data_IF_290944751984
#
_entry.id   IF_290944751984
#
_cell.length_a   1.000
_cell.length_b   1.000
_cell.length_c   1.000
_cell.angle_alpha   90.00
_cell.angle_beta   90.00
_cell.angle_gamma   90.00
#
_symmetry.space_group_name_H-M   'P 1'
#
loop_
_entity.id
_entity.type
_entity.pdbx_description
1 polymer ?
#
# COMPACT_ATOMS: atom_id res chain seq x y z
N UNK A 1 -54.46 -20.92 25.10
CA UNK A 1 -53.57 -20.08 24.48
C UNK A 1 -52.42 -20.53 24.27
N UNK A 2 -51.67 -20.93 23.24
CA UNK A 2 -50.50 -21.87 23.14
C UNK A 2 -49.59 -20.91 22.46
N UNK A 3 -48.37 -20.68 23.23
CA UNK A 3 -47.25 -20.20 22.91
C UNK A 3 -46.11 -20.77 21.75
N UNK A 4 -46.59 -19.91 20.27
CA UNK A 4 -45.58 -21.33 19.37
C UNK A 4 -44.10 -19.74 19.68
N UNK A 5 -43.54 -21.35 19.93
CA UNK A 5 -41.60 -20.62 20.30
C UNK A 5 -41.74 -20.88 18.58
N UNK A 6 -41.18 -19.49 17.73
CA UNK A 6 -40.30 -19.41 16.58
C UNK A 6 -38.79 -20.19 16.64
N UNK A 7 -38.46 -20.98 16.67
CA UNK A 7 -37.18 -21.64 16.11
C UNK A 7 -36.35 -20.79 15.27
N UNK A 8 -35.80 -19.85 15.42
CA UNK A 8 -34.61 -18.77 14.57
C UNK A 8 -33.52 -19.96 14.28
N UNK A 9 -33.67 -20.23 12.99
CA UNK A 9 -32.87 -20.98 12.35
C UNK A 9 -31.50 -20.05 12.40
N UNK A 10 -30.17 -20.51 12.63
CA UNK A 10 -29.32 -19.77 12.66
C UNK A 10 -28.75 -19.35 11.32
N UNK A 11 -28.62 -18.17 11.20
CA UNK A 11 -28.37 -17.77 9.93
C UNK A 11 -26.94 -18.12 9.32
N UNK A 12 -26.41 -19.13 8.26
CA UNK A 12 -24.98 -19.53 7.54
C UNK A 12 -24.22 -17.94 7.54
N UNK A 13 -23.43 -18.19 8.59
CA UNK A 13 -22.26 -16.85 8.24
C UNK A 13 -22.07 -17.33 6.71
N UNK A 14 -21.90 -16.21 5.96
CA UNK A 14 -21.58 -16.35 4.58
C UNK A 14 -20.37 -16.02 4.65
N UNK A 15 -19.47 -17.33 4.31
CA UNK A 15 -17.94 -17.06 4.53
C UNK A 15 -17.76 -16.36 3.01
N UNK A 16 -17.10 -15.40 3.47
CA UNK A 16 -16.78 -14.70 2.07
C UNK A 16 -14.76 -14.40 2.67
N UNK A 17 -14.34 -14.71 1.27
CA UNK A 17 -12.82 -14.53 1.06
C UNK A 17 -11.54 -14.58 0.49
N UNK A 18 -10.52 -14.90 -0.44
CA UNK A 18 -9.83 -14.94 -0.73
C UNK A 18 -9.39 -13.20 -1.31
N UNK A 19 -8.49 -12.72 -0.35
CA UNK A 19 -7.53 -11.73 -1.07
C UNK A 19 -6.24 -12.20 -1.11
N UNK A 20 -6.33 -11.98 -2.75
CA UNK A 20 -4.73 -11.83 -3.55
C UNK A 20 -4.23 -10.85 -3.40
N UNK A 21 -3.44 -9.92 -2.29
CA UNK A 21 -2.66 -8.71 -2.36
C UNK A 21 -1.45 -9.05 -3.50
N UNK A 22 -1.23 -8.69 -4.39
CA UNK A 22 -0.60 -8.31 -5.53
C UNK A 22 0.47 -6.85 -5.04
N UNK A 23 1.84 -6.97 -4.32
CA UNK A 23 2.35 -5.59 -4.25
C UNK A 23 3.72 -5.65 -5.11
N UNK A 24 2.98 -4.98 -6.49
CA UNK A 24 3.93 -4.73 -7.38
C UNK A 24 4.60 -3.56 -7.06
N UNK A 25 5.89 -3.58 -6.39
CA UNK A 25 6.70 -2.91 -6.81
C UNK A 25 7.08 -3.26 -8.23
N UNK A 26 7.13 -2.30 -9.23
CA UNK A 26 8.18 -2.61 -10.62
C UNK A 26 9.34 -2.39 -10.34
N UNK A 27 10.71 -3.41 -10.27
CA UNK A 27 11.87 -3.21 -10.73
C UNK A 27 11.71 -2.92 -12.14
N UNK A 28 12.36 -2.02 -12.47
CA UNK A 28 12.51 -1.87 -13.88
C UNK A 28 14.03 -2.10 -14.21
N UNK A 29 13.26 -3.83 -15.17
CA UNK A 29 15.11 -4.50 -15.27
C UNK A 29 15.50 -3.73 -15.93
N UNK A 30 16.27 -3.10 -16.48
CA UNK A 30 17.33 -3.19 -17.58
C UNK A 30 17.65 -4.33 -17.72
N UNK A 31 17.85 -5.14 -18.69
CA UNK A 31 18.60 -5.94 -19.15
C UNK A 31 19.36 -5.07 -19.96
N UNK A 32 20.66 -5.33 -19.70
CA UNK A 32 22.40 -5.48 -19.59
C UNK A 32 22.41 -6.34 -20.59
N UNK A 33 22.45 -6.42 -22.31
CA UNK A 33 23.19 -7.21 -23.06
C UNK A 33 24.58 -6.82 -22.87
N UNK A 34 25.53 -6.99 -22.31
CA UNK A 34 27.10 -6.93 -22.74
C UNK A 34 27.58 -8.58 -23.67
N UNK A 35 28.16 -7.98 -24.58
CA UNK A 35 28.67 -9.03 -25.42
C UNK A 35 29.94 -8.43 -25.00
N UNK A 36 30.78 -9.90 -25.07
CA UNK A 36 32.13 -9.22 -24.97
C UNK A 36 33.36 -9.30 -25.67
N UNK A 37 34.53 -8.87 -25.33
CA UNK A 37 35.99 -9.32 -25.87
C UNK A 37 36.49 -8.77 -25.19
N UNK A 38 37.60 -9.12 -24.50
CA UNK A 38 39.02 -9.21 -24.98
C UNK A 38 40.41 -8.36 -24.41
N UNK A 39 40.65 -8.02 -23.42
CA UNK A 39 42.36 -7.56 -23.37
C UNK A 39 43.08 -6.06 -23.70
N UNK A 40 43.89 -5.92 -23.06
CA UNK A 40 45.17 -5.67 -22.86
C UNK A 40 45.67 -4.04 -22.65
N UNK A 41 46.25 -3.80 -21.40
CA UNK A 41 47.75 -3.24 -21.36
C UNK A 41 47.96 -1.85 -21.72
N UNK A 42 48.43 -0.76 -19.99
CA UNK A 42 48.98 -0.22 -19.33
C UNK A 42 49.50 1.02 -20.85
N UNK A 43 49.47 2.09 -20.37
CA UNK A 43 50.49 2.92 -19.96
C UNK A 43 50.50 4.81 -19.83
N UNK A 44 50.38 4.71 -18.70
CA UNK A 44 50.74 6.40 -18.36
C UNK A 44 51.11 6.83 -19.30
N UNK A 45 50.66 8.79 -19.40
CA UNK A 45 51.92 9.74 -19.68
C UNK A 45 50.55 11.02 -19.60
N UNK A 46 51.34 12.09 -18.63
CA UNK A 46 51.04 13.49 -18.19
C UNK A 46 50.78 14.23 -19.46
N UNK A 47 50.13 15.35 -19.17
CA UNK A 47 49.98 16.90 -19.47
C UNK A 47 49.22 17.45 -20.10
N UNK A 48 48.69 18.14 -20.32
CA UNK A 48 48.65 19.65 -20.22
C UNK A 48 47.85 21.02 -20.97
N UNK A 49 46.59 21.16 -21.10
CA UNK A 49 46.80 23.03 -21.74
C UNK A 49 45.88 23.30 -22.69
N UNK A 50 45.00 24.10 -22.35
CA UNK A 50 44.37 24.93 -23.11
C UNK A 50 43.20 25.13 -24.20
N UNK A 51 41.98 25.30 -23.33
CA UNK A 51 41.14 26.89 -23.91
C UNK A 51 40.68 26.71 -25.64
N UNK A 52 39.27 26.18 -25.45
CA UNK A 52 38.63 27.85 -26.27
C UNK A 52 36.89 27.38 -26.27
N UNK A 53 36.32 28.06 -26.19
CA UNK A 53 34.91 28.25 -25.89
C UNK A 53 34.25 27.63 -27.09
N UNK A 54 33.16 26.83 -27.53
CA UNK A 54 32.27 27.45 -28.33
C UNK A 54 30.91 27.07 -27.96
N UNK A 55 29.76 27.53 -27.07
CA UNK A 55 28.65 27.48 -27.12
C UNK A 55 27.81 26.84 -28.05
N UNK A 56 27.83 25.53 -27.74
CA UNK A 56 26.54 24.73 -28.23
C UNK A 56 25.61 24.69 -27.19
N UNK A 57 23.87 25.09 -27.00
CA UNK A 57 23.14 24.56 -26.15
C UNK A 57 22.19 23.80 -26.79
N UNK A 58 22.83 22.12 -26.44
CA UNK A 58 21.86 21.34 -27.00
C UNK A 58 21.53 20.64 -25.16
N UNK A 59 20.22 21.71 -24.77
CA UNK A 59 19.55 20.88 -23.24
C UNK A 59 18.29 19.87 -23.80
N UNK A 60 19.26 18.71 -24.02
CA UNK A 60 18.15 17.36 -23.62
C UNK A 60 19.05 16.45 -22.99
N UNK A 61 19.97 16.58 -21.60
CA UNK A 61 19.64 15.52 -20.70
C UNK A 61 18.30 15.65 -20.34
N UNK A 62 17.88 14.40 -20.35
CA UNK A 62 16.95 13.67 -19.82
C UNK A 62 17.79 13.43 -18.30
N UNK A 63 16.76 13.82 -17.25
CA UNK A 63 17.79 13.75 -15.94
C UNK A 63 18.03 11.99 -15.77
N UNK A 64 19.35 11.94 -15.50
CA UNK A 64 20.17 10.37 -15.31
C UNK A 64 19.45 10.62 -13.84
N UNK A 65 18.10 9.44 -13.47
CA UNK A 65 17.86 9.41 -12.53
C UNK A 65 18.66 8.12 -11.81
N UNK A 66 19.38 9.03 -11.03
CA UNK A 66 20.25 7.91 -10.10
C UNK A 66 19.18 7.38 -9.22
N UNK A 67 19.47 6.14 -9.67
CA UNK A 67 18.42 4.88 -9.06
C UNK A 67 19.10 4.21 -7.72
N UNK A 68 18.72 4.92 -6.46
CA UNK A 68 19.46 4.70 -5.44
C UNK A 68 18.26 3.54 -4.96
N UNK A 69 17.78 2.50 -5.46
CA UNK A 69 16.86 1.33 -4.78
C UNK A 69 15.51 1.34 -4.53
N UNK A 70 14.78 2.37 -3.88
CA UNK A 70 13.36 2.68 -4.01
C UNK A 70 13.08 4.35 -4.61
N UNK A 71 12.13 3.82 -5.21
CA UNK A 71 10.75 5.08 -5.46
C UNK A 71 10.99 6.35 -4.56
N UNK A 72 10.70 7.76 -4.33
CA UNK A 72 10.35 8.27 -3.57
C UNK A 72 9.09 9.41 -4.34
N UNK A 73 8.89 10.49 -3.49
CA UNK A 73 7.84 11.59 -3.91
C UNK A 73 6.29 11.09 -3.64
N UNK A 74 6.02 10.17 -3.16
CA UNK A 74 4.74 9.73 -3.08
C UNK A 74 4.02 9.48 -4.39
N UNK A 75 2.60 9.50 -4.42
CA UNK A 75 1.72 9.11 -6.16
C UNK A 75 2.58 9.90 -6.83
N UNK A 76 2.44 10.95 -6.47
CA UNK A 76 2.57 12.25 -7.60
C UNK A 76 3.91 11.55 -8.84
N UNK A 77 5.42 10.63 -8.28
CA UNK A 77 6.26 10.23 -8.76
C UNK A 77 5.36 8.97 -9.41
N UNK A 78 4.21 8.39 -9.44
CA UNK A 78 3.69 7.77 -10.48
C UNK A 78 3.65 7.70 -11.79
N UNK A 79 4.65 7.05 -12.43
CA UNK A 79 4.31 7.06 -13.68
C UNK A 79 3.94 6.15 -15.04
N UNK A 80 3.53 5.01 -14.06
CA UNK A 80 3.37 3.84 -14.55
C UNK A 80 1.84 3.54 -14.11
N UNK A 81 1.14 2.64 -15.23
CA UNK A 81 -0.34 2.41 -15.03
C UNK A 81 -0.50 1.53 -14.26
N UNK A 82 -1.65 0.95 -13.41
CA UNK A 82 -1.88 0.06 -12.70
C UNK A 82 -1.66 -1.07 -13.77
N UNK A 83 -1.01 -2.27 -13.10
CA UNK A 83 -0.97 -3.88 -13.32
C UNK A 83 -2.23 -4.00 -13.59
N UNK A 84 -2.16 -5.25 -14.91
CA UNK A 84 -3.54 -5.90 -15.78
C UNK A 84 -3.82 -6.66 -15.08
N UNK A 85 -4.91 -7.69 -15.10
CA UNK A 85 -5.57 -8.21 -14.53
C UNK A 85 -5.17 -9.41 -14.32
N UNK A 86 -3.89 -9.70 -14.83
CA UNK A 86 -3.22 -11.05 -14.65
C UNK A 86 -2.14 -11.00 -13.85
N UNK A 87 -2.15 -9.54 -13.00
CA UNK A 87 -1.59 -10.01 -11.54
C UNK A 87 -2.61 -11.11 -10.92
N UNK A 88 -3.34 -11.44 -10.91
CA UNK A 88 -4.40 -12.05 -9.73
C UNK A 88 -4.66 -13.65 -10.68
N UNK A 89 -3.84 -14.13 -11.98
CA UNK A 89 -4.03 -15.13 -12.72
C UNK A 89 -3.31 -16.59 -12.41
N UNK A 90 -2.65 -16.23 -11.03
CA UNK A 90 -2.29 -16.87 -10.47
C UNK A 90 -2.58 -18.03 -9.55
N UNK A 91 -2.49 -19.46 -10.52
CA UNK A 91 -3.08 -21.27 -10.01
C UNK A 91 -3.34 -20.71 -8.36
N UNK A 92 -1.73 -20.25 -7.54
CA UNK A 92 -2.55 -20.20 -6.17
C UNK A 92 -3.22 -19.38 -5.91
N UNK A 93 -3.68 -18.15 -6.44
CA UNK A 93 -5.31 -17.27 -6.15
C UNK A 93 -6.34 -17.91 -5.41
N UNK A 94 -6.75 -18.98 -6.01
CA UNK A 94 -8.10 -20.09 -5.91
C UNK A 94 -7.16 -20.98 -4.45
N UNK A 95 -6.12 -21.14 -4.13
CA UNK A 95 -6.08 -22.21 -3.14
C UNK A 95 -5.46 -21.87 -1.61
N UNK A 96 -5.46 -20.01 -1.59
CA UNK A 96 -5.27 -19.15 -0.21
C UNK A 96 -6.30 -19.64 0.27
N UNK A 97 -6.02 -19.41 2.27
CA UNK A 97 -6.95 -19.59 3.19
C UNK A 97 -7.76 -18.08 2.95
N UNK A 98 -9.12 -18.49 3.14
CA UNK A 98 -10.23 -17.24 3.87
C UNK A 98 -9.47 -16.56 4.81
N UNK A 99 -10.02 -15.09 4.26
CA UNK A 99 -9.55 -14.16 5.39
C UNK A 99 -10.21 -14.09 6.17
N UNK A 100 -9.24 -13.95 7.77
CA UNK A 100 -9.73 -13.85 8.47
C UNK A 100 -10.16 -12.68 9.12
N UNK A 101 -11.91 -12.39 10.15
CA UNK A 101 -11.77 -11.09 10.45
C UNK A 101 -10.99 -10.40 11.84
N UNK A 102 -10.70 -9.60 11.47
CA UNK A 102 -9.49 -9.02 12.99
C UNK A 102 -10.22 -7.83 13.19
N UNK A 103 -9.93 -6.92 14.51
CA UNK A 103 -10.41 -5.56 14.97
C UNK A 103 -10.16 -4.71 13.77
N UNK A 104 -11.32 -3.84 14.02
CA UNK A 104 -11.20 -2.66 12.74
C UNK A 104 -9.79 -2.03 13.82
N UNK A 105 -9.46 -1.77 14.82
CA UNK A 105 -8.99 -0.56 15.88
C UNK A 105 -9.22 0.55 15.82
N UNK A 106 -8.56 1.32 16.66
CA UNK A 106 -9.12 2.37 17.62
C UNK A 106 -9.11 3.45 16.40
N UNK A 107 -8.50 3.72 14.73
CA UNK A 107 -8.12 4.79 14.50
C UNK A 107 -9.42 4.86 13.42
N UNK A 108 -9.87 4.15 13.40
CA UNK A 108 -10.89 4.18 12.16
C UNK A 108 -11.31 5.27 12.07
N UNK A 109 -11.75 5.72 10.78
CA UNK A 109 -12.70 6.91 10.61
C UNK A 109 -13.28 6.69 9.06
N UNK A 110 -14.40 7.40 8.86
CA UNK A 110 -14.85 6.62 7.35
C UNK A 110 -14.44 7.62 6.35
N UNK A 111 -14.07 7.16 5.67
CA UNK A 111 -12.95 7.66 4.27
C UNK A 111 -14.22 8.08 3.01
N UNK A 112 -13.96 8.97 2.11
CA UNK A 112 -14.08 9.13 0.87
C UNK A 112 -13.99 8.26 -0.17
N UNK A 113 -14.93 8.33 -1.35
CA UNK A 113 -14.84 7.43 -2.57
C UNK A 113 -13.34 8.20 -3.30
N UNK A 114 -12.44 7.60 -3.65
CA UNK A 114 -10.74 7.97 -4.04
C UNK A 114 -10.40 7.18 -4.71
N UNK A 115 -9.80 7.17 -6.09
CA UNK A 115 -8.59 6.38 -6.37
C UNK A 115 -6.80 6.51 -6.12
N UNK A 116 -6.94 7.70 -5.86
CA UNK A 116 -5.40 8.25 -4.84
C UNK A 116 -5.92 8.84 -3.53
N UNK A 117 -5.57 8.09 -2.28
CA UNK A 117 -5.96 7.95 -1.08
C UNK A 117 -4.61 8.62 -0.63
N UNK A 118 -3.49 9.16 -0.96
CA UNK A 118 -2.29 9.87 -0.63
C UNK A 118 -2.61 11.05 0.29
N UNK A 119 -3.38 11.95 -0.72
CA UNK A 119 -3.58 13.65 -0.19
C UNK A 119 -1.93 14.19 -0.45
N UNK A 120 -1.31 13.45 -1.40
CA UNK A 120 -0.60 14.97 -1.98
C UNK A 120 0.69 14.14 -0.75
N UNK A 121 0.61 13.03 0.29
CA UNK A 121 1.72 12.89 1.20
C UNK A 121 2.33 12.40 0.89
N UNK A 122 4.07 12.33 1.22
CA UNK A 122 5.47 11.70 0.50
C UNK A 122 5.22 10.31 0.92
N UNK A 123 6.41 9.94 0.70
CA UNK A 123 6.76 8.36 0.39
C UNK A 123 7.06 7.05 -0.36
N UNK A 124 7.34 6.50 0.00
CA UNK A 124 7.54 5.33 -0.87
C UNK A 124 6.29 4.83 -2.20
N UNK A 125 5.86 5.58 -3.14
CA UNK A 125 4.62 5.14 -3.95
C UNK A 125 4.41 3.62 -4.15
N UNK A 126 3.08 3.41 -3.88
CA UNK A 126 2.33 2.01 -3.59
C UNK A 126 1.05 2.23 -4.39
N UNK A 127 0.88 1.06 -5.59
CA UNK A 127 -0.13 0.34 -6.15
C UNK A 127 -0.50 -0.68 -5.20
N UNK A 128 -1.86 -0.17 -4.88
CA UNK A 128 -2.55 -1.09 -3.99
C UNK A 128 -3.64 -1.65 -4.82
N UNK A 129 -3.01 -3.12 -5.23
CA UNK A 129 -4.25 -4.02 -5.94
C UNK A 129 -4.53 -4.68 -5.38
N UNK A 130 -6.56 -4.90 -5.25
CA UNK A 130 -7.09 -5.82 -4.29
C UNK A 130 -7.95 -6.38 -5.38
N UNK A 131 -7.88 -7.97 -4.95
CA UNK A 131 -9.27 -8.67 -6.03
C UNK A 131 -10.07 -9.13 -5.10
N UNK A 132 -11.25 -9.28 -5.07
CA UNK A 132 -12.12 -9.76 -4.19
C UNK A 132 -13.05 -11.12 -4.39
N UNK A 133 -12.86 -12.34 -3.96
CA UNK A 133 -13.51 -13.24 -4.59
C UNK A 133 -14.71 -14.02 -3.85
N UNK A 134 -15.26 -14.87 -3.96
CA UNK A 134 -16.06 -15.84 -3.28
C UNK A 134 -14.98 -17.31 -2.92
N UNK A 135 -15.96 -18.03 -2.15
CA UNK A 135 -14.90 -19.06 -1.87
C UNK A 135 -15.08 -20.44 -3.25
N UNK A 136 -15.43 -20.33 -3.90
CA UNK A 136 -15.35 -21.07 -5.70
C UNK A 136 -14.91 -20.02 -6.64
N UNK A 137 -14.26 -18.91 -6.11
CA UNK A 137 -13.46 -18.20 -6.82
C UNK A 137 -13.87 -17.36 -7.94
N UNK A 138 -15.19 -16.85 -7.88
CA UNK A 138 -15.92 -15.73 -8.76
C UNK A 138 -15.79 -14.94 -8.05
N UNK A 139 -15.33 -14.13 -9.04
CA UNK A 139 -15.12 -12.39 -8.49
C UNK A 139 -16.51 -11.46 -8.19
N UNK A 140 -16.18 -11.09 -7.33
CA UNK A 140 -17.46 -10.53 -6.13
C UNK A 140 -17.71 -8.73 -6.86
N UNK A 141 -18.34 -8.40 -7.67
CA UNK A 141 -18.26 -7.31 -8.59
C UNK A 141 -19.96 -6.36 -7.82
N UNK A 142 -18.95 -4.83 -7.26
CA UNK A 142 -20.08 -4.03 -7.05
C UNK A 142 -19.93 -3.94 -5.21
N UNK A 143 -18.85 -4.59 -4.61
CA UNK A 143 -18.69 -4.49 -2.99
C UNK A 143 -17.83 -3.13 -2.70
N UNK A 144 -18.01 -2.83 -1.54
CA UNK A 144 -17.03 -1.84 -1.64
C UNK A 144 -15.80 -2.00 -0.66
N UNK A 145 -14.51 -1.50 -0.84
CA UNK A 145 -13.39 -1.89 -0.07
C UNK A 145 -12.55 -0.33 0.48
N UNK A 146 -13.00 -0.04 1.32
CA UNK A 146 -12.27 0.45 2.31
C UNK A 146 -11.02 0.21 2.84
N UNK A 147 -10.31 1.71 2.91
CA UNK A 147 -8.66 1.20 3.15
C UNK A 147 -8.39 2.35 3.98
N UNK A 148 -7.51 1.64 5.07
CA UNK A 148 -7.14 2.70 5.79
C UNK A 148 -5.58 2.49 6.52
N UNK A 149 -4.31 3.14 6.23
CA UNK A 149 -3.51 3.28 7.42
C UNK A 149 -2.45 4.70 7.58
N UNK A 150 -1.58 4.17 8.22
CA UNK A 150 -0.86 5.13 9.09
C UNK A 150 0.37 5.70 7.56
N UNK A 151 0.65 7.44 7.98
CA UNK A 151 1.81 7.69 7.16
C UNK A 151 3.57 7.18 7.77
N UNK A 152 4.68 7.62 7.10
CA UNK A 152 5.38 7.71 7.06
C UNK A 152 5.83 7.40 8.45
N UNK A 153 5.66 8.21 9.13
CA UNK A 153 5.60 8.46 10.44
C UNK A 153 4.81 7.55 11.52
N UNK A 154 3.84 6.75 10.91
CA UNK A 154 2.94 6.17 12.02
C UNK A 154 1.72 6.70 12.37
N UNK A 155 1.69 7.71 12.03
CA UNK A 155 0.39 8.48 12.31
C UNK A 155 -0.29 8.59 11.28
N UNK A 156 -1.84 8.53 12.22
CA UNK A 156 -3.29 8.17 11.72
C UNK A 156 -4.04 9.46 11.32
N UNK A 157 -4.13 9.95 10.02
CA UNK A 157 -5.64 11.29 10.00
C UNK A 157 -6.61 10.76 10.39
N UNK A 158 -7.59 11.46 11.02
CA UNK A 158 -8.56 12.00 11.06
C UNK A 158 -8.93 11.85 12.28
N UNK A 159 -10.19 12.26 12.68
CA UNK A 159 -10.80 12.24 13.89
C UNK A 159 -11.66 10.49 14.08
N UNK A 160 -10.99 10.09 15.07
CA UNK A 160 -11.18 8.67 15.21
C UNK A 160 -12.62 8.25 15.86
N UNK A 161 -13.60 9.17 16.45
CA UNK A 161 -14.44 8.75 17.09
C UNK A 161 -15.58 7.94 16.76
N UNK A 162 -15.45 7.79 15.43
CA UNK A 162 -16.41 6.64 14.67
C UNK A 162 -15.75 5.17 14.77
N UNK A 163 -14.64 4.74 15.88
CA UNK A 163 -14.41 3.67 15.32
C UNK A 163 -14.86 3.16 16.61
N UNK A 164 -16.03 1.29 16.57
CA UNK A 164 -16.12 0.66 17.73
C UNK A 164 -15.11 0.77 18.76
N UNK A 165 -13.71 0.43 18.23
CA UNK A 165 -12.57 0.17 19.19
C UNK A 165 -12.27 1.23 19.59
N UNK A 166 -12.62 2.68 19.31
CA UNK A 166 -11.80 4.12 20.03
C UNK A 166 -12.49 3.93 21.43
N UNK A 167 -13.02 3.36 22.39
CA UNK A 167 -13.61 3.11 23.81
C UNK A 167 -11.83 2.62 24.23
N UNK A 168 -11.45 3.65 25.20
CA UNK A 168 -10.24 3.68 25.86
C UNK A 168 -8.94 4.44 25.28
N UNK A 169 -9.47 5.08 23.89
CA UNK A 169 -7.98 5.23 23.46
C UNK A 169 -8.62 7.05 22.82
N UNK A 170 -8.02 8.14 22.81
CA UNK A 170 -8.54 9.09 22.22
C UNK A 170 -7.69 9.58 21.39
N UNK A 171 -7.87 10.62 20.15
CA UNK A 171 -7.18 11.05 18.97
C UNK A 171 -6.16 11.62 19.14
N UNK A 172 -5.44 11.58 20.41
CA UNK A 172 -3.61 11.56 20.47
C UNK A 172 -3.40 10.13 20.35
N UNK A 173 -3.61 9.04 20.36
CA UNK A 173 -3.50 7.72 19.93
C UNK A 173 -2.74 7.57 18.46
N UNK A 174 -3.84 8.01 17.73
CA UNK A 174 -4.15 7.57 15.75
C UNK A 174 -3.08 8.78 15.91
N UNK A 175 -3.11 10.22 16.39
CA UNK A 175 -2.21 11.08 15.19
C UNK A 175 -1.77 11.96 15.95
N UNK A 176 -0.76 11.20 17.08
CA UNK A 176 0.45 11.97 17.38
C UNK A 176 -0.12 13.11 18.08
N UNK A 177 -1.48 13.74 19.01
CA UNK A 177 -1.89 15.39 19.14
C UNK A 177 -1.29 16.43 17.38
N UNK A 178 -1.14 15.94 16.52
CA UNK A 178 -1.37 16.31 15.61
C UNK A 178 -1.96 17.19 15.23
N UNK A 179 -2.03 18.50 14.68
CA UNK A 179 -2.89 19.27 14.49
C UNK A 179 -3.81 19.13 12.94
N UNK A 180 -2.86 19.32 12.19
CA UNK A 180 -2.95 18.42 10.91
C UNK A 180 -3.66 17.07 10.53
N UNK A 181 -3.04 16.63 11.58
CA UNK A 181 -3.62 15.27 11.41
C UNK A 181 -5.15 14.53 11.86
N UNK A 182 -5.09 15.53 12.48
CA UNK A 182 -7.03 15.74 13.37
C UNK A 182 -7.99 15.75 12.24
N UNK A 183 -7.24 17.07 10.66
CA UNK A 183 -8.35 17.31 10.27
C UNK A 183 -8.17 16.93 8.96
N UNK A 184 -7.14 15.75 8.62
CA UNK A 184 -6.72 15.16 7.34
C UNK A 184 -7.50 14.22 7.08
N UNK A 185 -7.22 13.63 5.53
CA UNK A 185 -7.75 12.20 5.38
C UNK A 185 -6.93 11.77 4.85
N UNK A 186 -5.46 11.95 4.80
CA UNK A 186 -4.71 11.12 4.18
C UNK A 186 -4.34 9.68 4.31
N UNK A 187 -4.42 8.97 3.54
CA UNK A 187 -4.26 7.58 3.30
C UNK A 187 -5.11 6.74 4.14
N UNK A 188 -6.88 7.09 3.71
CA UNK A 188 -7.76 6.88 3.79
C UNK A 188 -9.23 6.60 2.15
N UNK A 189 -9.52 5.24 2.13
CA UNK A 189 -10.02 5.58 1.16
C UNK A 189 -11.06 4.85 0.36
N UNK A 190 -11.97 4.46 0.18
CA UNK A 190 -13.51 3.67 -0.43
C UNK A 190 -13.05 3.46 -2.22
N UNK A 191 -12.79 2.45 -2.51
CA UNK A 191 -13.13 1.85 -3.93
C UNK A 191 -14.21 0.84 -4.09
N UNK A 192 -14.90 0.54 -5.00
CA UNK A 192 -16.19 -0.23 -5.62
C UNK A 192 -15.83 -1.38 -6.23
N UNK A 193 -15.53 -2.74 -6.71
CA UNK A 193 -15.32 -3.34 -7.36
C UNK A 193 -15.61 -3.85 -8.41
N UNK A 194 -14.88 -3.16 -9.13
CA UNK A 194 -15.35 -3.55 -11.18
C UNK A 194 -15.88 -5.20 -11.06
N UNK A 195 -16.18 -6.06 -12.64
CA UNK A 195 -16.66 -7.02 -13.01
C UNK A 195 -15.78 -8.26 -12.62
N UNK A 196 -14.55 -7.58 -12.32
CA UNK A 196 -13.30 -8.85 -12.24
C UNK A 196 -13.37 -8.92 -10.57
N UNK A 197 -13.88 -8.06 -9.82
CA UNK A 197 -13.53 -8.49 -8.76
C UNK A 197 -12.68 -7.22 -8.11
N UNK A 198 -12.44 -6.67 -9.11
CA UNK A 198 -11.17 -5.60 -8.45
C UNK A 198 -11.40 -4.22 -8.03
N UNK A 199 -10.11 -4.23 -7.01
CA UNK A 199 -9.63 -2.58 -7.12
C UNK A 199 -8.74 -2.23 -7.07
N UNK A 200 -8.29 -0.97 -7.40
CA UNK A 200 -6.79 0.04 -7.98
C UNK A 200 -7.31 1.60 -7.34
N UNK A 201 -5.78 0.96 -6.04
CA UNK A 201 -5.96 2.73 -5.38
C UNK A 201 -4.63 3.23 -4.99
N UNK A 202 -3.98 4.12 -5.52
CA UNK A 202 -3.03 4.64 -5.39
C UNK A 202 -2.41 5.12 -3.53
N UNK A 203 -1.56 4.69 -3.47
CA UNK A 203 -1.07 5.44 -2.01
C UNK A 203 0.59 5.26 -1.58
N UNK A 204 0.69 5.48 -0.34
CA UNK A 204 2.19 5.55 0.09
C UNK A 204 2.36 3.90 1.09
N UNK A 205 3.83 3.33 0.71
CA UNK A 205 4.00 2.30 2.10
C UNK A 205 3.53 2.81 3.53
N UNK A 206 3.01 2.23 4.12
CA UNK A 206 3.05 2.62 5.58
C UNK A 206 3.98 2.63 6.40
N UNK A 207 4.24 3.69 7.22
CA UNK A 207 4.93 3.51 8.43
C UNK A 207 4.83 2.66 9.64
N UNK A 208 6.09 2.82 10.46
CA UNK A 208 5.50 1.91 11.52
C UNK A 208 5.22 3.00 12.96
N UNK A 209 4.35 1.64 13.90
CA UNK A 209 4.22 2.68 15.07
C UNK A 209 4.11 1.53 16.28
N UNK A 210 4.46 1.91 17.56
CA UNK A 210 5.04 0.76 18.62
C UNK A 210 4.08 -0.29 18.53
N UNK A 211 3.93 -1.22 19.04
CA UNK A 211 3.81 -2.59 19.56
C UNK A 211 3.19 -3.11 18.40
N UNK A 212 3.36 -2.69 17.09
CA UNK A 212 2.21 -3.44 15.72
C UNK A 212 3.34 -3.48 14.37
N UNK A 213 3.42 -4.53 13.90
CA UNK A 213 4.19 -4.86 12.74
C UNK A 213 2.97 -3.70 11.63
N UNK A 214 4.09 -3.77 10.54
CA UNK A 214 3.66 -2.83 9.67
C UNK A 214 1.90 -2.98 9.13
N UNK A 215 0.86 -2.55 9.00
CA UNK A 215 0.08 -3.36 7.88
C UNK A 215 -0.87 -2.03 7.50
N UNK A 216 -1.73 -2.64 6.74
CA UNK A 216 -2.79 -1.67 6.03
C UNK A 216 -4.16 -2.37 6.35
N UNK A 217 -4.96 -1.54 7.01
CA UNK A 217 -6.50 -1.89 7.42
C UNK A 217 -7.61 -2.00 6.12
N UNK A 218 -8.56 -2.96 6.11
CA UNK A 218 -9.50 -2.48 5.01
C UNK A 218 -10.59 -3.44 5.88
N UNK A 219 -11.76 -2.56 5.31
CA UNK A 219 -13.00 -3.41 5.47
C UNK A 219 -13.97 -3.40 4.00
N UNK A 220 -14.84 -4.54 4.22
CA UNK A 220 -15.52 -4.91 2.30
C UNK A 220 -17.03 -4.76 3.45
N UNK A 221 -17.70 -3.98 2.62
CA UNK A 221 -19.37 -4.02 2.52
C UNK A 221 -20.01 -4.56 1.43
N UNK A 222 -20.94 -4.44 1.85
CA UNK A 222 -22.28 -4.71 0.35
C UNK A 222 -23.19 -4.26 1.23
N UNK A 223 -24.09 -2.82 0.50
CA UNK A 223 -25.36 -2.18 0.48
C UNK A 223 -25.48 -1.60 2.21
N UNK A 224 -23.88 -0.98 2.67
CA UNK A 224 -24.24 -0.87 3.98
C UNK A 224 -23.97 -1.42 5.07
N UNK A 225 -23.72 -2.76 4.61
CA UNK A 225 -23.58 -3.80 5.48
C UNK A 225 -22.28 -4.42 5.20
N UNK A 226 -21.23 -4.57 6.80
CA UNK A 226 -20.20 -4.98 7.17
C UNK A 226 -20.40 -6.76 6.61
N UNK A 227 -18.96 -7.03 5.90
CA UNK A 227 -18.82 -8.31 5.71
C UNK A 227 -17.62 -8.93 6.14
N UNK A 228 -16.89 -8.18 6.21
CA UNK A 228 -15.61 -8.18 7.04
C UNK A 228 -14.49 -6.93 7.03
N UNK A 229 -13.99 -6.99 8.37
CA UNK A 229 -12.84 -6.00 8.29
C UNK A 229 -12.07 -6.80 9.14
N UNK A 230 -10.64 -6.49 8.41
CA UNK A 230 -9.21 -7.50 8.51
C UNK A 230 -8.15 -6.36 8.52
N UNK A 231 -7.14 -6.93 8.35
CA UNK A 231 -5.61 -5.83 8.18
C UNK A 231 -4.87 -6.85 7.26
N UNK A 232 -4.06 -6.86 6.16
CA UNK A 232 -2.79 -7.28 6.10
C UNK A 232 -1.32 -6.84 6.30
N UNK A 233 -0.38 -7.25 6.26
CA UNK A 233 0.49 -6.98 6.65
C UNK A 233 1.97 -7.37 5.55
N UNK A 234 3.07 -7.21 5.53
CA UNK A 234 3.85 -7.11 4.98
C UNK A 234 5.41 -7.76 5.14
N UNK A 235 5.87 -8.54 4.21
CA UNK A 235 7.26 -9.68 5.18
C UNK A 235 8.61 -8.60 5.70
N UNK A 236 8.79 -9.11 6.92
CA UNK A 236 9.67 -8.66 8.04
C UNK A 236 10.87 -8.12 7.43
N UNK A 237 11.45 -8.75 6.49
CA UNK A 237 12.67 -8.48 5.70
C UNK A 237 12.76 -7.43 4.46
N UNK A 238 10.93 -6.97 3.90
CA UNK A 238 10.79 -6.13 3.43
C UNK A 238 10.47 -5.11 4.30
N UNK A 239 9.83 -5.12 5.62
CA UNK A 239 9.45 -3.70 5.65
C UNK A 239 10.51 -3.42 6.84
N UNK A 240 11.99 -4.08 6.82
CA UNK A 240 13.01 -3.64 7.48
C UNK A 240 14.17 -2.97 6.40
N UNK A 241 14.18 -3.73 5.11
CA UNK A 241 14.97 -2.66 4.01
C UNK A 241 14.47 -1.50 4.16
N UNK A 242 13.19 -0.92 3.85
CA UNK A 242 12.33 0.19 3.33
C UNK A 242 12.66 1.18 4.79
N UNK A 243 12.24 0.40 5.70
CA UNK A 243 12.81 1.64 6.66
C UNK A 243 14.30 2.11 7.28
N UNK A 244 14.99 1.15 6.72
CA UNK A 244 16.64 1.25 6.84
C UNK A 244 16.96 2.10 6.14
N UNK A 245 16.68 1.75 4.51
CA UNK A 245 17.26 2.24 3.61
C UNK A 245 16.51 3.66 2.76
N UNK A 246 15.20 3.43 3.08
CA UNK A 246 14.11 4.65 2.00
C UNK A 246 14.82 5.95 2.45
N UNK A 247 14.47 7.15 2.46
CA UNK A 247 14.77 8.17 2.84
C UNK A 247 14.20 8.72 3.51
N UNK A 248 12.76 8.67 3.26
CA UNK A 248 11.67 9.12 3.93
C UNK A 248 11.09 8.01 5.25
N UNK A 249 11.86 6.89 5.17
CA UNK A 249 11.42 5.83 6.42
C UNK A 249 12.61 5.93 7.51
N UNK A 250 13.57 5.79 6.95
CA UNK A 250 15.39 5.57 7.49
C UNK A 250 15.31 6.19 9.00
N UNK A 251 14.70 7.71 8.91
CA UNK A 251 14.42 8.54 10.42
C UNK A 251 14.16 7.83 11.72
N UNK A 252 13.33 6.86 11.26
CA UNK A 252 12.95 6.36 11.91
C UNK A 252 13.43 4.91 12.52
N UNK A 253 14.46 4.39 11.63
CA UNK A 253 15.28 2.97 11.87
C UNK A 253 14.22 1.79 11.69
N UNK A 254 14.39 0.58 12.37
CA UNK A 254 13.50 -0.76 11.98
C UNK A 254 12.16 -0.42 12.57
N UNK A 255 11.16 -1.36 12.50
CA UNK A 255 10.07 -1.07 13.42
C UNK A 255 10.09 -2.55 14.31
N UNK A 256 9.81 -1.93 15.52
CA UNK A 256 10.37 -3.09 16.86
C UNK A 256 8.93 -3.93 16.90
N UNK A 257 8.13 -4.37 16.12
CA UNK A 257 7.46 -5.36 15.46
C UNK A 257 7.30 -6.16 14.59
N UNK A 258 7.50 -7.30 14.43
CA UNK A 258 7.83 -8.15 13.27
C UNK A 258 6.26 -9.15 13.37
N UNK A 259 6.25 -9.34 12.22
CA UNK A 259 4.65 -10.43 11.88
C UNK A 259 4.91 -11.23 12.44
#
# INVERSE_FOLDING_TARGET
MTSKKLTEKPLKRRRFMKTAVGLTLAPIAIGLWGCGGSNSTSTSSTASNSSSSNNDTDSNAEPEEDFDGWASGGTSAMTSDFPDDSLFDTASVCSVALTGSQTEGPCYFQSDYLDDISYEQTGLPMMLCLQLIDEACNPLSGYEIEVWHCDVDGVYSGDTSDSADASGFNSAFCTGNEVDALSAKWFRGIAVTDASGRINLKSCFPGWYSSRAIHIHFRIRRNNTDQLVSQFGFSDSFCQDICTNHPDYSHRGEPDTLL
#
